data_IF_501075854827
#
_entry.id   IF_501075854827
#
_cell.length_a   1.000
_cell.length_b   1.000
_cell.length_c   1.000
_cell.angle_alpha   90.00
_cell.angle_beta   90.00
_cell.angle_gamma   90.00
#
_symmetry.space_group_name_H-M   'P 1'
#
loop_
_entity.id
_entity.type
_entity.pdbx_description
1 polymer ?
#
# COMPACT_ATOMS: atom_id res chain seq x y z
N UNK A 1 -62.92 -16.02 -10.58
CA UNK A 1 -61.91 -15.29 -10.82
C UNK A 1 -60.76 -15.90 -10.65
N UNK A 2 -59.82 -16.52 -11.35
CA UNK A 2 -58.77 -17.05 -11.05
C UNK A 2 -57.66 -15.75 -11.69
N UNK A 3 -56.56 -15.83 -10.50
CA UNK A 3 -55.27 -15.83 -11.23
C UNK A 3 -54.55 -14.65 -11.03
N UNK A 4 -54.35 -13.58 -10.07
CA UNK A 4 -53.53 -12.59 -9.59
C UNK A 4 -52.19 -12.98 -8.66
N UNK A 5 -52.10 -14.27 -8.40
CA UNK A 5 -51.00 -14.58 -7.54
C UNK A 5 -49.85 -15.05 -8.00
N UNK A 6 -50.56 -15.38 -9.31
CA UNK A 6 -48.88 -16.04 -10.16
C UNK A 6 -47.79 -15.23 -10.61
N UNK A 7 -48.35 -13.91 -10.90
CA UNK A 7 -47.33 -12.98 -11.52
C UNK A 7 -46.44 -12.37 -10.48
N UNK A 8 -46.93 -12.37 -8.82
CA UNK A 8 -45.59 -11.33 -8.18
C UNK A 8 -44.54 -12.73 -7.74
N UNK A 9 -44.93 -14.02 -7.14
CA UNK A 9 -44.61 -14.89 -6.74
C UNK A 9 -43.06 -14.79 -7.76
N UNK A 10 -43.56 -14.87 -9.34
CA UNK A 10 -42.45 -14.91 -10.09
C UNK A 10 -41.49 -13.78 -10.21
N UNK A 11 -42.03 -12.87 -10.05
CA UNK A 11 -41.37 -11.72 -10.39
C UNK A 11 -39.79 -11.88 -9.06
N UNK A 12 -40.80 -11.63 -8.03
CA UNK A 12 -40.13 -12.07 -6.21
C UNK A 12 -38.97 -13.13 -6.96
N UNK A 13 -39.61 -13.91 -7.41
CA UNK A 13 -38.07 -14.90 -7.62
C UNK A 13 -37.52 -14.80 -8.49
N UNK A 14 -37.22 -14.11 -9.78
CA UNK A 14 -36.40 -13.19 -10.87
C UNK A 14 -35.37 -12.19 -10.23
N UNK A 15 -36.06 -11.55 -9.31
CA UNK A 15 -35.42 -10.51 -8.83
C UNK A 15 -34.40 -11.21 -7.45
N UNK A 16 -34.90 -12.02 -6.60
CA UNK A 16 -33.99 -13.05 -5.74
C UNK A 16 -32.66 -13.99 -6.92
N UNK A 17 -32.96 -14.30 -7.70
CA UNK A 17 -32.08 -15.04 -8.66
C UNK A 17 -31.19 -13.79 -9.60
N UNK A 18 -31.67 -12.86 -9.96
CA UNK A 18 -30.34 -11.71 -10.78
C UNK A 18 -29.60 -11.51 -9.05
N UNK A 19 -30.24 -10.97 -7.82
CA UNK A 19 -29.64 -10.47 -6.86
C UNK A 19 -28.73 -11.40 -6.40
N UNK A 20 -28.58 -12.98 -6.55
CA UNK A 20 -27.29 -13.74 -6.02
C UNK A 20 -25.76 -13.71 -7.50
N UNK A 21 -26.69 -13.46 -8.55
CA UNK A 21 -25.63 -12.90 -9.57
C UNK A 21 -24.52 -11.62 -9.22
N UNK A 22 -25.61 -10.66 -8.61
CA UNK A 22 -24.69 -9.45 -8.47
C UNK A 22 -23.91 -9.58 -7.59
N UNK A 23 -24.07 -10.42 -6.54
CA UNK A 23 -23.73 -10.23 -5.06
C UNK A 23 -22.44 -11.02 -5.37
N UNK A 24 -22.13 -12.43 -6.14
CA UNK A 24 -21.18 -13.39 -6.54
C UNK A 24 -20.25 -12.43 -7.69
N UNK A 25 -20.74 -11.96 -8.72
CA UNK A 25 -20.00 -11.06 -9.74
C UNK A 25 -19.12 -9.93 -8.85
N UNK A 26 -20.10 -9.12 -8.23
CA UNK A 26 -19.00 -8.24 -7.01
C UNK A 26 -18.25 -9.25 -6.25
N UNK A 27 -18.25 -10.11 -5.82
CA UNK A 27 -17.39 -10.94 -4.81
C UNK A 27 -16.19 -11.34 -5.71
N UNK A 28 -16.52 -11.86 -7.26
CA UNK A 28 -15.46 -12.00 -8.26
C UNK A 28 -14.48 -11.18 -8.60
N UNK A 29 -15.08 -9.71 -8.77
CA UNK A 29 -14.03 -8.52 -9.17
C UNK A 29 -13.17 -8.11 -8.03
N UNK A 30 -14.07 -8.32 -6.36
CA UNK A 30 -13.70 -7.90 -5.23
C UNK A 30 -11.69 -8.90 -5.30
N UNK A 31 -12.11 -10.52 -5.40
CA UNK A 31 -11.16 -11.58 -5.45
C UNK A 31 -10.15 -11.09 -6.65
N UNK A 32 -10.51 -10.26 -7.75
CA UNK A 32 -9.63 -10.62 -8.78
C UNK A 32 -8.43 -9.34 -8.46
N UNK A 33 -9.24 -8.29 -7.81
CA UNK A 33 -8.31 -7.11 -7.21
C UNK A 33 -7.48 -7.53 -6.10
N UNK A 34 -8.34 -8.63 -5.50
CA UNK A 34 -6.94 -9.04 -4.01
C UNK A 34 -5.62 -10.02 -4.86
N UNK A 35 -6.33 -11.11 -6.15
CA UNK A 35 -5.23 -11.78 -6.33
C UNK A 35 -4.05 -10.48 -7.35
N UNK A 36 -4.98 -9.76 -8.12
CA UNK A 36 -3.63 -8.83 -8.68
C UNK A 36 -2.51 -8.08 -7.62
N UNK A 37 -3.56 -7.92 -6.27
CA UNK A 37 -2.78 -6.82 -5.14
C UNK A 37 -1.41 -7.83 -4.70
N UNK A 38 -2.12 -9.21 -4.03
CA UNK A 38 -0.97 -10.56 -4.33
C UNK A 38 -0.11 -10.22 -4.70
N UNK A 39 -0.34 -10.90 -6.00
CA UNK A 39 0.52 -11.32 -7.22
C UNK A 39 2.04 -10.04 -7.19
N UNK A 40 1.35 -8.92 -7.40
CA UNK A 40 2.18 -7.59 -7.32
C UNK A 40 3.40 -7.24 -5.77
N UNK A 41 2.40 -7.87 -4.99
CA UNK A 41 3.18 -8.04 -3.47
C UNK A 41 4.26 -9.19 -3.92
N UNK A 42 3.77 -10.28 -4.23
CA UNK A 42 5.33 -11.50 -4.59
C UNK A 42 6.09 -11.08 -5.47
N UNK A 43 5.92 -10.22 -6.28
CA UNK A 43 6.34 -10.13 -7.56
C UNK A 43 7.78 -9.17 -6.81
N UNK A 44 7.33 -7.78 -5.62
CA UNK A 44 7.96 -6.84 -5.13
C UNK A 44 9.00 -7.17 -4.20
N UNK A 45 8.86 -8.71 -3.94
CA UNK A 45 9.59 -9.58 -2.65
C UNK A 45 11.05 -9.34 -2.25
N UNK A 46 11.46 -9.10 -3.59
CA UNK A 46 13.00 -8.83 -3.24
C UNK A 46 13.35 -7.15 -4.13
N UNK A 47 12.29 -6.18 -4.14
CA UNK A 47 12.50 -4.53 -4.22
C UNK A 47 12.85 -4.14 -2.68
N UNK A 48 14.02 -3.29 -2.78
CA UNK A 48 14.17 -2.55 -1.78
C UNK A 48 13.54 -1.43 -1.34
N UNK A 49 13.46 -1.75 -0.04
CA UNK A 49 12.02 -0.50 0.55
C UNK A 49 10.49 -0.77 0.56
N UNK A 50 10.62 -1.81 -0.68
CA UNK A 50 9.31 -1.88 -0.72
C UNK A 50 8.05 -2.23 0.44
N UNK A 51 6.80 -1.88 0.18
CA UNK A 51 5.67 -2.04 1.17
C UNK A 51 4.82 -2.91 0.58
N UNK A 52 4.45 -4.01 1.97
CA UNK A 52 3.25 -4.60 1.24
C UNK A 52 1.76 -4.00 1.39
N UNK A 53 1.26 -4.11 0.11
CA UNK A 53 -0.26 -3.68 -0.29
C UNK A 53 -1.32 -4.65 0.18
N UNK A 54 -2.35 -4.03 1.14
CA UNK A 54 -3.70 -4.68 1.85
C UNK A 54 -4.74 -4.27 0.86
N UNK A 55 -5.53 -4.56 0.42
CA UNK A 55 -6.98 -4.53 -0.25
C UNK A 55 -8.19 -4.88 0.96
N UNK A 56 -8.52 -3.40 1.23
CA UNK A 56 -9.30 -3.44 2.46
C UNK A 56 -10.95 -3.46 1.21
N UNK A 57 -12.17 -4.28 2.08
CA UNK A 57 -13.29 -4.75 1.49
C UNK A 57 -14.04 -3.51 2.28
N UNK A 58 -15.10 -3.20 1.55
CA UNK A 58 -16.37 -2.79 2.45
C UNK A 58 -17.67 -3.87 2.15
N UNK A 59 -18.65 -4.09 2.72
CA UNK A 59 -19.55 -4.33 2.53
C UNK A 59 -20.87 -3.49 1.67
N UNK A 60 -21.70 -3.69 0.35
CA UNK A 60 -22.56 -3.11 0.03
C UNK A 60 -23.87 -2.27 0.72
N UNK A 61 -24.62 -1.68 1.00
CA UNK A 61 -25.89 -1.58 1.58
C UNK A 61 -26.31 -2.73 1.18
N UNK A 62 -27.31 -3.01 2.97
CA UNK A 62 -28.11 -4.01 2.43
C UNK A 62 -30.12 -3.90 2.29
N UNK A 63 -30.28 -4.71 1.84
CA UNK A 63 -31.76 -3.88 0.82
C UNK A 63 -32.81 -5.00 1.95
N UNK A 64 -33.56 -4.43 2.64
CA UNK A 64 -34.73 -4.60 3.55
C UNK A 64 -35.36 -5.48 2.90
N UNK A 65 -35.97 -6.72 2.79
CA UNK A 65 -36.68 -7.62 2.24
C UNK A 65 -38.06 -7.35 3.34
N UNK A 66 -38.03 -7.74 3.96
CA UNK A 66 -39.02 -7.08 5.12
C UNK A 66 -38.97 -6.32 6.32
N UNK A 67 -39.92 -5.01 6.11
CA UNK A 67 -39.55 -4.05 7.16
C UNK A 67 -40.36 -4.81 8.68
N UNK A 68 -39.54 -3.79 9.64
CA UNK A 68 -39.91 -4.55 11.32
C UNK A 68 -42.07 -4.10 10.91
N UNK A 69 -42.30 -4.95 10.96
CA UNK A 69 -43.83 -5.26 11.01
C UNK A 69 -44.20 -5.29 12.88
N UNK A 70 -45.20 -4.48 13.19
CA UNK A 70 -45.85 -4.54 14.05
C UNK A 70 -46.90 -6.36 14.52
N UNK A 71 -46.49 -6.83 14.85
CA UNK A 71 -47.65 -8.42 15.13
C UNK A 71 -48.76 -8.04 15.31
N UNK A 72 -49.71 -8.79 14.87
CA UNK A 72 -51.03 -8.88 15.25
C UNK A 72 -51.39 -8.21 16.59
N UNK A 73 -50.91 -8.52 17.52
CA UNK A 73 -51.00 -8.61 18.66
C UNK A 73 -50.25 -7.23 19.52
N UNK A 74 -49.67 -6.51 18.67
CA UNK A 74 -49.03 -4.94 18.74
C UNK A 74 -47.53 -5.51 19.06
N UNK A 75 -47.04 -6.37 19.11
CA UNK A 75 -45.65 -6.90 19.62
C UNK A 75 -45.03 -6.21 18.70
N UNK A 76 -43.49 -5.50 18.38
CA UNK A 76 -42.71 -5.10 17.42
C UNK A 76 -41.74 -6.60 16.98
N UNK A 77 -41.39 -7.31 16.04
CA UNK A 77 -40.98 -8.03 15.51
C UNK A 77 -39.06 -7.55 15.71
N UNK A 78 -38.48 -8.36 16.74
CA UNK A 78 -37.54 -7.95 17.18
C UNK A 78 -35.88 -8.04 15.83
N UNK A 79 -36.01 -8.34 14.98
CA UNK A 79 -35.53 -8.83 13.58
C UNK A 79 -35.93 -8.40 12.54
N UNK A 80 -35.43 -7.75 11.19
CA UNK A 80 -35.76 -7.53 9.97
C UNK A 80 -35.21 -8.68 9.02
N UNK A 81 -35.62 -9.05 7.69
CA UNK A 81 -35.33 -9.55 6.96
C UNK A 81 -34.12 -8.81 5.89
N UNK A 82 -32.65 -8.79 5.76
CA UNK A 82 -32.07 -7.97 4.92
C UNK A 82 -30.91 -8.70 4.20
N UNK A 83 -30.85 -8.09 3.49
CA UNK A 83 -29.67 -8.40 2.35
C UNK A 83 -29.28 -7.89 2.02
N UNK A 84 -27.25 -8.66 1.78
CA UNK A 84 -26.45 -7.57 1.35
C UNK A 84 -26.45 -7.84 0.10
N UNK A 85 -26.22 -6.47 -0.56
CA UNK A 85 -25.84 -6.57 -2.25
C UNK A 85 -24.69 -6.77 -3.20
N UNK A 86 -23.64 -7.37 -1.72
CA UNK A 86 -22.22 -7.95 -2.13
C UNK A 86 -21.15 -7.13 -1.52
N UNK A 87 -19.50 -6.76 -2.50
CA UNK A 87 -19.19 -6.03 -1.74
C UNK A 87 -18.15 -4.95 -2.42
N UNK A 88 -17.15 -4.34 -2.54
CA UNK A 88 -17.08 -3.63 -3.32
C UNK A 88 -14.98 -3.18 -2.81
N UNK A 89 -14.19 -2.94 -3.27
CA UNK A 89 -13.06 -2.48 -2.83
C UNK A 89 -12.98 -0.87 -2.26
N UNK A 90 -12.73 -0.98 -1.24
CA UNK A 90 -12.88 0.48 0.06
C UNK A 90 -11.55 1.05 -0.66
N UNK A 91 -10.29 0.04 -0.54
CA UNK A 91 -8.82 1.13 -0.38
C UNK A 91 -8.06 -0.17 -1.07
N UNK A 92 -7.00 0.32 -1.52
CA UNK A 92 -5.52 -0.76 -1.37
C UNK A 92 -4.35 0.20 -0.02
N UNK A 93 -4.28 -0.31 0.62
CA UNK A 93 -2.97 0.23 1.62
C UNK A 93 -1.90 -0.21 1.83
N UNK A 94 -0.91 0.65 1.76
CA UNK A 94 0.45 0.07 2.27
C UNK A 94 0.98 -0.10 3.36
N UNK A 95 1.32 -1.13 4.00
CA UNK A 95 1.62 -1.89 5.42
C UNK A 95 3.07 -0.89 5.66
N UNK A 96 2.86 0.16 6.42
CA UNK A 96 4.73 0.55 6.57
C UNK A 96 5.60 -0.60 7.81
N UNK A 97 4.75 -1.35 7.87
CA UNK A 97 5.69 -2.00 8.30
C UNK A 97 7.25 -2.01 8.50
N UNK A 98 8.51 -2.04 9.21
CA UNK A 98 9.78 -2.42 8.54
C UNK A 98 10.31 -3.37 8.43
N UNK A 99 11.12 -3.73 7.37
CA UNK A 99 11.46 -5.17 6.76
C UNK A 99 12.78 -4.80 7.47
N UNK A 100 13.20 -6.69 7.11
CA UNK A 100 14.42 -6.84 7.65
C UNK A 100 15.59 -5.73 6.89
N UNK A 101 16.08 -5.85 7.55
CA UNK A 101 17.52 -4.83 7.32
C UNK A 101 19.11 -6.14 6.11
N UNK A 102 19.15 -6.06 5.42
CA UNK A 102 20.37 -6.81 4.81
C UNK A 102 21.36 -5.75 4.53
N UNK A 103 22.16 -6.83 5.19
CA UNK A 103 23.81 -6.37 4.97
C UNK A 103 24.15 -5.80 3.20
N UNK A 104 24.66 -5.38 2.64
CA UNK A 104 25.04 -4.47 1.17
C UNK A 104 26.43 -4.12 1.16
N UNK A 105 27.19 -4.67 0.40
CA UNK A 105 28.79 -4.35 -0.07
C UNK A 105 29.13 -2.90 -0.76
N UNK A 106 28.00 -2.33 -1.25
CA UNK A 106 27.83 -0.84 -1.54
C UNK A 106 28.03 -0.04 0.02
N UNK A 107 28.85 1.25 -0.32
CA UNK A 107 29.28 1.68 1.00
C UNK A 107 28.07 3.27 0.53
N UNK A 108 27.00 3.33 -0.71
CA UNK A 108 25.99 4.35 -0.26
C UNK A 108 24.75 3.63 -0.67
N UNK A 109 24.87 2.45 0.22
CA UNK A 109 23.78 1.73 0.76
C UNK A 109 23.09 2.10 2.49
N UNK A 110 22.15 2.81 2.09
CA UNK A 110 21.51 3.39 3.40
C UNK A 110 20.23 2.10 3.88
N UNK A 111 20.14 1.94 5.27
CA UNK A 111 18.99 1.66 6.17
C UNK A 111 17.95 2.41 7.04
N UNK A 112 17.06 2.96 6.78
CA UNK A 112 16.61 3.30 8.30
C UNK A 112 15.27 2.43 9.19
N UNK A 113 16.80 2.91 10.06
CA UNK A 113 15.98 2.09 11.59
C UNK A 113 14.84 2.68 11.91
N UNK A 114 13.70 2.57 12.10
CA UNK A 114 12.83 3.29 12.52
C UNK A 114 11.47 3.93 11.24
N UNK A 115 10.85 4.57 11.69
CA UNK A 115 9.58 5.26 10.47
C UNK A 115 9.95 6.34 9.63
N UNK A 116 10.77 6.71 9.90
CA UNK A 116 11.28 7.82 8.99
C UNK A 116 11.51 7.67 7.35
N UNK A 117 11.66 8.48 5.92
CA UNK A 117 12.00 8.69 4.70
C UNK A 117 12.54 9.48 4.28
N UNK A 118 13.12 9.12 3.44
CA UNK A 118 14.32 9.74 2.74
C UNK A 118 13.66 10.89 2.06
N UNK A 119 14.40 11.86 1.91
CA UNK A 119 13.08 12.95 1.03
C UNK A 119 14.01 13.08 -0.70
N UNK A 120 13.51 13.21 -1.61
CA UNK A 120 14.21 13.06 -2.84
C UNK A 120 13.50 13.96 -3.48
N UNK A 121 14.40 14.54 -4.58
CA UNK A 121 13.42 15.79 -5.37
C UNK A 121 13.66 15.19 -6.85
N UNK A 122 12.04 15.42 -7.32
CA UNK A 122 11.54 15.07 -8.66
C UNK A 122 12.17 15.80 -9.54
N UNK A 123 12.09 15.46 -10.90
CA UNK A 123 12.56 15.91 -12.14
C UNK A 123 11.21 17.34 -12.40
N UNK A 124 10.48 17.49 -11.83
CA UNK A 124 9.04 18.52 -11.70
C UNK A 124 9.30 19.58 -10.37
N UNK A 125 10.29 19.17 -10.01
CA UNK A 125 10.71 20.08 -8.73
C UNK A 125 9.92 19.90 -7.27
N UNK A 126 9.06 18.60 -6.99
CA UNK A 126 8.20 18.70 -5.79
C UNK A 126 9.31 17.32 -5.27
N UNK A 127 8.79 17.70 -3.94
CA UNK A 127 9.71 16.53 -2.96
C UNK A 127 8.83 15.26 -2.88
N UNK A 128 9.36 14.19 -2.71
CA UNK A 128 8.52 12.48 -3.03
C UNK A 128 9.67 11.69 -1.57
N UNK A 129 9.28 11.08 -1.40
CA UNK A 129 9.69 10.58 0.07
C UNK A 129 9.78 9.16 -0.52
N UNK A 130 10.87 8.50 0.30
CA UNK A 130 10.84 7.07 0.01
C UNK A 130 11.75 5.69 0.51
N UNK A 131 11.72 4.75 1.20
CA UNK A 131 12.18 4.20 1.67
C UNK A 131 14.06 3.25 1.28
N UNK A 132 13.42 3.41 -0.15
CA UNK A 132 14.59 2.84 -1.29
C UNK A 132 15.98 3.52 -0.46
N UNK A 133 16.61 3.05 -0.10
CA UNK A 133 18.19 3.34 0.47
C UNK A 133 19.58 2.88 -0.13
N UNK A 134 19.18 2.23 -1.54
CA UNK A 134 19.85 1.93 -2.68
C UNK A 134 20.25 3.21 -3.37
N UNK A 135 21.09 3.82 -2.29
CA UNK A 135 21.65 5.41 -3.66
C UNK A 135 23.17 5.24 -3.75
N UNK A 136 23.50 6.23 -4.86
CA UNK A 136 24.23 6.19 -5.76
C UNK A 136 24.92 7.47 -5.65
N UNK A 137 26.67 7.96 -5.74
CA UNK A 137 27.28 9.39 -6.18
C UNK A 137 26.89 9.14 -7.22
N UNK A 138 26.25 10.19 -8.38
CA UNK A 138 26.08 10.60 -9.58
C UNK A 138 27.01 12.27 -9.28
N UNK A 139 27.26 12.24 -11.01
CA UNK A 139 27.91 13.94 -11.22
C UNK A 139 26.46 14.61 -11.12
N UNK A 140 27.20 16.27 -10.35
CA UNK A 140 25.81 16.92 -10.30
C UNK A 140 26.52 18.10 -11.51
N UNK A 141 25.34 18.49 -11.70
CA UNK A 141 25.08 19.89 -12.99
C UNK A 141 26.49 20.84 -12.69
N UNK A 142 26.62 21.07 -11.49
CA UNK A 142 27.80 21.97 -11.26
C UNK A 142 29.23 21.55 -10.62
N UNK A 143 29.34 20.54 -11.17
CA UNK A 143 30.75 19.36 -11.20
C UNK A 143 31.10 19.41 -10.12
N UNK A 144 30.23 18.81 -8.88
CA UNK A 144 29.97 18.18 -7.46
C UNK A 144 29.60 17.42 -7.59
N UNK A 145 29.94 16.72 -6.76
CA UNK A 145 29.43 14.27 -6.43
C UNK A 145 27.99 14.52 -6.12
N UNK A 146 26.54 14.41 -6.70
CA UNK A 146 25.48 14.03 -6.04
C UNK A 146 25.24 13.04 -4.83
N UNK A 147 24.59 12.87 -4.12
CA UNK A 147 23.83 11.68 -3.50
C UNK A 147 22.58 11.50 -4.16
N UNK A 148 22.19 10.82 -5.36
CA UNK A 148 21.16 10.44 -6.00
C UNK A 148 20.21 8.75 -5.71
N UNK A 149 19.14 9.00 -6.39
CA UNK A 149 18.42 7.23 -6.46
C UNK A 149 19.40 6.84 -7.79
N UNK A 150 18.89 5.52 -7.94
CA UNK A 150 18.95 4.66 -8.73
C UNK A 150 19.14 5.23 -10.25
N UNK A 151 17.64 6.27 -10.03
CA UNK A 151 16.69 7.07 -11.35
C UNK A 151 17.40 8.26 -11.83
N UNK A 152 18.78 8.91 -10.63
CA UNK A 152 19.05 10.39 -10.85
C UNK A 152 18.10 11.41 -10.13
N UNK A 153 17.31 10.93 -9.18
CA UNK A 153 16.81 11.92 -8.38
C UNK A 153 17.92 12.22 -6.84
N UNK A 154 17.65 13.71 -6.91
CA UNK A 154 18.87 14.09 -5.41
C UNK A 154 18.33 14.17 -4.27
N UNK A 155 18.81 12.97 -3.32
CA UNK A 155 18.61 12.80 -2.26
C UNK A 155 18.62 14.54 -1.48
N UNK A 156 17.47 14.87 -0.01
CA UNK A 156 17.60 16.05 -0.06
C UNK A 156 18.16 15.80 1.34
N UNK A 157 18.78 17.35 2.16
CA UNK A 157 19.06 17.44 3.18
C UNK A 157 18.10 17.78 4.22
N UNK A 158 18.51 18.06 5.48
CA UNK A 158 17.35 18.44 6.56
C UNK A 158 16.99 19.83 6.14
N UNK A 159 17.17 20.37 5.39
CA UNK A 159 16.63 22.04 5.04
C UNK A 159 16.18 21.80 3.59
N UNK A 160 16.04 20.67 3.07
CA UNK A 160 15.34 20.71 1.64
C UNK A 160 16.06 20.83 0.13
N UNK A 161 18.00 21.20 0.43
CA UNK A 161 18.99 21.20 -0.33
C UNK A 161 18.99 19.76 -0.91
N UNK A 162 19.36 19.68 -2.13
CA UNK A 162 19.93 18.73 -2.49
C UNK A 162 21.41 18.33 -2.07
N UNK A 163 21.71 17.23 -1.56
CA UNK A 163 23.16 16.83 -1.33
C UNK A 163 24.46 16.77 -2.39
N UNK A 164 25.06 17.48 -1.86
CA UNK A 164 26.01 17.87 -2.80
C UNK A 164 27.40 17.88 -2.58
N UNK A 165 28.45 17.09 -2.79
CA UNK A 165 29.74 16.86 -2.26
C UNK A 165 30.51 17.54 -3.30
N UNK A 166 31.38 18.64 -2.74
CA UNK A 166 32.91 18.57 -3.84
C UNK A 166 34.18 17.63 -4.14
N UNK A 167 34.22 17.87 -5.36
CA UNK A 167 35.27 16.69 -5.67
C UNK A 167 36.26 16.53 -4.87
N UNK A 168 36.78 17.39 -3.95
CA UNK A 168 38.08 17.20 -2.74
C UNK A 168 37.98 15.61 -1.70
N UNK A 169 36.28 15.42 -2.10
CA UNK A 169 35.85 13.91 -0.95
C UNK A 169 36.37 13.03 -1.80
N UNK A 170 36.93 11.91 -1.39
CA UNK A 170 36.87 10.37 -2.22
C UNK A 170 35.74 9.94 -1.75
N UNK A 171 34.89 9.58 -2.25
CA UNK A 171 33.24 9.04 -2.26
C UNK A 171 33.61 7.66 -1.09
N UNK A 172 34.15 6.49 -1.46
CA UNK A 172 34.37 5.43 -0.44
C UNK A 172 34.77 5.82 1.17
N UNK A 173 35.49 7.16 1.02
CA UNK A 173 35.76 7.27 2.90
C UNK A 173 34.85 8.00 3.48
N UNK A 174 33.49 8.48 2.37
CA UNK A 174 32.22 8.90 3.49
C UNK A 174 31.88 8.27 4.60
N UNK A 175 31.65 8.43 5.82
CA UNK A 175 31.16 7.59 6.36
C UNK A 175 29.71 8.58 6.99
N UNK A 176 28.72 7.63 7.18
CA UNK A 176 27.01 8.36 7.68
C UNK A 176 26.84 7.66 9.25
N UNK A 177 26.51 8.79 10.16
CA UNK A 177 26.75 8.80 11.66
C UNK A 177 25.16 8.27 11.15
N UNK A 178 24.84 7.63 12.76
CA UNK A 178 23.50 7.46 13.09
C UNK A 178 22.55 8.62 12.91
N UNK A 179 23.05 9.42 13.30
CA UNK A 179 22.18 10.65 13.02
C UNK A 179 21.95 10.97 11.58
N UNK A 180 21.93 10.26 10.90
CA UNK A 180 22.75 10.86 9.24
C UNK A 180 23.31 11.75 9.03
N UNK A 181 24.21 12.32 9.78
CA UNK A 181 25.41 13.19 9.47
C UNK A 181 26.69 13.00 8.30
N UNK A 182 26.45 13.08 7.05
CA UNK A 182 28.18 13.04 6.49
C UNK A 182 29.16 13.06 7.71
N UNK A 183 30.06 12.43 7.24
CA UNK A 183 31.31 12.38 7.97
C UNK A 183 32.65 12.09 6.86
N UNK A 184 33.64 13.12 7.27
CA UNK A 184 34.97 12.53 6.44
C UNK A 184 35.89 12.54 7.10
N UNK A 185 36.61 11.01 6.92
CA UNK A 185 38.13 11.02 8.17
C UNK A 185 39.10 12.30 7.68
N UNK A 186 39.52 12.62 9.11
CA UNK A 186 40.68 13.59 9.12
C UNK A 186 42.17 12.92 8.80
N UNK A 187 43.20 14.17 8.78
CA UNK A 187 44.61 13.10 8.40
C UNK A 187 44.64 12.17 9.57
N UNK A 188 44.23 12.39 10.80
CA UNK A 188 44.24 11.17 12.00
C UNK A 188 43.50 9.99 11.66
N UNK A 189 42.56 9.78 10.52
CA UNK A 189 41.55 8.83 10.62
C UNK A 189 40.46 8.59 11.11
N UNK A 190 39.94 10.15 12.17
CA UNK A 190 38.78 10.40 13.04
C UNK A 190 37.79 11.12 11.95
N UNK A 191 36.82 10.62 12.08
CA UNK A 191 35.19 10.77 11.13
C UNK A 191 35.02 11.85 11.35
N UNK A 192 35.15 13.68 10.91
CA UNK A 192 34.80 14.36 10.96
C UNK A 192 33.40 14.81 10.59
N UNK A 193 32.40 15.70 10.58
CA UNK A 193 31.15 16.26 10.25
C UNK A 193 31.65 16.95 9.35
N UNK A 194 30.83 16.71 7.75
CA UNK A 194 31.01 17.83 6.81
C UNK A 194 30.15 18.81 7.20
N UNK A 195 29.05 18.54 7.61
CA UNK A 195 28.02 19.91 7.97
C UNK A 195 26.69 19.27 7.33
N UNK A 196 26.73 18.54 6.17
CA UNK A 196 25.65 18.05 5.23
C UNK A 196 24.82 16.69 6.36
N UNK A 197 24.16 16.96 6.97
CA UNK A 197 22.93 15.73 7.47
C UNK A 197 21.56 15.32 6.39
N UNK A 198 21.77 14.14 5.86
CA UNK A 198 20.64 13.53 5.49
C UNK A 198 19.03 13.92 5.66
N UNK A 199 18.37 13.92 4.91
CA UNK A 199 16.91 14.76 5.29
C UNK A 199 16.26 13.11 5.92
N UNK A 200 15.48 12.79 6.88
CA UNK A 200 14.63 12.00 7.49
C UNK A 200 13.20 12.61 8.10
N UNK A 201 12.33 12.16 7.19
CA UNK A 201 10.68 12.67 7.61
C UNK A 201 9.99 11.60 8.11
N UNK A 202 9.29 12.33 8.83
CA UNK A 202 7.82 11.95 9.40
C UNK A 202 6.24 11.78 9.06
N UNK A 203 5.59 10.99 8.99
CA UNK A 203 3.71 11.14 8.58
C UNK A 203 3.62 11.01 9.72
N UNK A 204 2.58 11.66 9.96
CA UNK A 204 1.30 11.44 11.27
C UNK A 204 0.94 10.21 10.96
N UNK A 205 -0.03 10.23 9.19
CA UNK A 205 -0.38 9.69 8.58
C UNK A 205 0.41 8.89 7.89
N UNK A 206 1.23 7.78 7.35
CA UNK A 206 1.74 6.95 6.71
C UNK A 206 0.44 6.39 5.30
N UNK A 207 0.05 6.27 5.90
CA UNK A 207 -1.28 5.30 5.07
C UNK A 207 -2.11 6.47 4.14
N UNK A 208 -1.98 7.51 4.09
CA UNK A 208 -2.27 8.66 3.88
C UNK A 208 -1.32 9.28 2.31
N UNK A 209 -0.22 8.20 2.61
CA UNK A 209 0.66 8.83 1.53
C UNK A 209 0.10 8.31 -0.02
N UNK A 210 0.18 9.30 -0.83
CA UNK A 210 0.14 8.61 -2.71
C UNK A 210 1.25 8.22 -3.08
N UNK A 211 1.23 6.90 -3.39
CA UNK A 211 1.88 5.83 -3.98
C UNK A 211 2.50 5.77 -5.55
N UNK A 212 3.95 6.58 -5.97
CA UNK A 212 3.79 6.64 -7.06
C UNK A 212 4.86 5.52 -7.70
N UNK A 213 5.04 5.25 -9.08
CA UNK A 213 6.17 4.56 -9.25
C UNK A 213 7.78 4.50 -8.53
N UNK A 214 7.84 3.70 -8.69
CA UNK A 214 9.97 3.71 -8.15
C UNK A 214 9.87 3.46 -6.51
N UNK A 215 8.79 3.03 -5.60
CA UNK A 215 8.94 3.36 -4.44
C UNK A 215 8.58 4.54 -3.93
N UNK A 216 7.90 5.57 -4.74
CA UNK A 216 8.05 7.53 -4.60
C UNK A 216 7.00 6.98 -3.77
N UNK A 217 6.96 8.01 -2.84
CA UNK A 217 5.81 8.44 -2.18
C UNK A 217 5.49 9.68 -2.20
N UNK A 218 4.14 10.44 -2.29
CA UNK A 218 3.54 11.95 -2.15
C UNK A 218 2.67 12.41 -1.13
N UNK A 219 3.03 13.33 -0.61
CA UNK A 219 2.51 14.24 0.69
C UNK A 219 0.75 14.40 -0.10
N UNK A 220 0.17 14.05 0.93
CA UNK A 220 -1.34 14.12 0.19
C UNK A 220 -1.92 14.50 1.85
N UNK A 221 -2.82 15.89 1.73
CA UNK A 221 -3.91 16.30 2.64
C UNK A 221 -4.26 15.04 3.59
N UNK A 222 -4.12 13.68 3.30
CA UNK A 222 -4.38 12.96 4.52
C UNK A 222 -3.22 12.06 4.82
N UNK A 223 -2.35 12.14 4.61
CA UNK A 223 -0.87 12.18 5.04
C UNK A 223 -0.17 13.31 6.11
N UNK A 224 -0.98 14.39 5.70
CA UNK A 224 -0.44 15.37 6.50
C UNK A 224 1.07 16.03 6.10
N UNK A 225 1.46 17.02 6.76
CA UNK A 225 2.56 17.38 6.67
C UNK A 225 3.92 16.82 6.64
N UNK A 226 4.95 16.61 6.38
CA UNK A 226 6.16 16.36 6.46
C UNK A 226 6.85 16.84 7.48
N UNK A 227 7.31 15.99 8.55
CA UNK A 227 7.76 16.35 9.55
C UNK A 227 8.85 15.82 9.50
N UNK A 228 9.62 16.98 9.36
CA UNK A 228 11.91 16.41 9.45
C UNK A 228 11.81 16.54 11.12
N UNK A 229 12.82 15.09 11.17
CA UNK A 229 12.96 14.64 12.09
C UNK A 229 14.35 14.98 13.17
N UNK A 230 15.04 16.18 11.97
CA UNK A 230 15.79 16.96 12.63
C UNK A 230 15.51 17.97 13.45
N UNK A 231 14.36 18.80 13.08
CA UNK A 231 14.14 20.39 14.00
C UNK A 231 12.96 19.78 14.74
N UNK A 232 12.31 18.60 14.90
CA UNK A 232 11.04 18.52 15.67
C UNK A 232 11.72 17.04 16.97
N UNK A 233 11.57 17.93 18.40
CA UNK A 233 11.95 16.90 19.54
C UNK A 233 10.72 16.31 19.63
N UNK A 234 9.36 16.67 18.88
CA UNK A 234 8.42 15.68 19.65
C UNK A 234 8.00 13.96 18.82
N UNK A 235 8.87 13.68 17.72
CA UNK A 235 8.88 12.27 17.41
C UNK A 235 9.86 11.75 17.38
N UNK A 236 10.22 10.80 18.04
CA UNK A 236 10.99 9.36 17.59
C UNK A 236 11.81 9.85 16.62
N UNK A 237 13.16 9.66 16.77
CA UNK A 237 13.95 9.77 15.51
C UNK A 237 14.76 8.34 14.96
N UNK A 238 14.70 8.57 13.97
CA UNK A 238 15.27 6.82 13.03
C UNK A 238 16.42 7.07 13.41
N UNK A 239 17.20 6.19 13.02
CA UNK A 239 18.74 5.96 12.75
C UNK A 239 19.12 5.41 11.68
N UNK A 240 19.79 6.28 11.02
CA UNK A 240 20.33 5.70 9.53
C UNK A 240 21.89 4.54 10.08
N UNK A 241 21.70 3.50 8.91
CA UNK A 241 22.39 2.54 9.25
C UNK A 241 22.86 2.64 7.64
N UNK A 242 24.70 2.64 7.62
CA UNK A 242 25.51 3.04 6.26
C UNK A 242 25.84 1.19 6.11
N UNK A 243 25.95 0.67 5.09
CA UNK A 243 26.05 -0.78 4.51
C UNK A 243 24.80 -1.89 4.41
N UNK A 244 23.70 -1.18 4.84
CA UNK A 244 22.21 -2.17 5.08
C UNK A 244 21.45 -1.46 3.77
N UNK A 245 20.60 -2.18 3.43
CA UNK A 245 19.25 -1.99 2.97
C UNK A 245 18.19 -2.58 3.62
N UNK A 246 17.30 -1.67 3.43
CA UNK A 246 15.59 -2.64 4.23
C UNK A 246 15.29 -3.28 2.70
N UNK A 247 14.91 -4.26 3.15
CA UNK A 247 14.45 -5.31 2.09
C UNK A 247 12.86 -5.34 2.38
N UNK A 248 11.46 -5.66 1.41
CA UNK A 248 10.50 -6.03 1.49
C UNK A 248 10.07 -6.48 2.27
N UNK A 249 9.41 -6.35 3.27
CA UNK A 249 8.05 -6.29 4.32
C UNK A 249 7.43 -7.38 4.42
N UNK A 250 7.34 -8.31 2.70
CA UNK A 250 6.14 -9.13 2.07
C UNK A 250 6.63 -10.47 2.87
N UNK A 251 6.14 -11.21 3.12
CA UNK A 251 6.28 -12.72 3.39
C UNK A 251 5.70 -13.51 2.57
N UNK A 252 6.49 -14.12 1.37
CA UNK A 252 6.24 -15.21 0.66
C UNK A 252 4.77 -16.45 1.13
N UNK A 253 5.81 -16.78 1.76
CA UNK A 253 4.20 -17.70 2.36
C UNK A 253 3.27 -17.15 2.78
N UNK A 254 2.90 -16.47 3.54
CA UNK A 254 1.83 -15.39 3.70
C UNK A 254 1.21 -15.33 2.25
N UNK A 255 1.94 -14.89 1.60
CA UNK A 255 0.64 -14.21 -0.07
C UNK A 255 0.72 -15.53 -0.84
N UNK A 256 1.09 -16.58 -0.59
CA UNK A 256 1.16 -17.99 -1.19
C UNK A 256 0.08 -18.25 -0.79
N UNK A 257 -0.25 -18.08 0.74
CA UNK A 257 -1.74 -18.95 1.43
C UNK A 257 -2.74 -17.78 0.71
N UNK A 258 -2.31 -16.65 1.13
CA UNK A 258 -3.71 -15.63 1.10
C UNK A 258 -4.01 -15.93 -0.47
N UNK A 259 -3.41 -15.79 -1.60
CA UNK A 259 -3.42 -16.15 -3.29
C UNK A 259 -4.00 -17.51 -3.09
N UNK A 260 -4.02 -18.44 -2.39
CA UNK A 260 -5.14 -19.69 -2.64
C UNK A 260 -6.29 -19.41 -1.99
N UNK A 261 -6.24 -18.73 -1.19
CA UNK A 261 -7.76 -18.44 -0.77
C UNK A 261 -8.57 -17.91 -1.24
N UNK A 262 -7.83 -16.32 -2.04
CA UNK A 262 -8.50 -15.38 -2.95
C UNK A 262 -8.68 -16.34 -4.29
N UNK A 263 -7.85 -17.30 -5.02
CA UNK A 263 -8.09 -18.04 -5.89
C UNK A 263 -9.64 -19.11 -5.42
N UNK A 264 -9.48 -19.53 -4.46
CA UNK A 264 -10.82 -20.38 -4.08
C UNK A 264 -12.04 -19.66 -3.77
N UNK A 265 -12.18 -18.84 -3.35
CA UNK A 265 -12.99 -17.17 -3.30
C UNK A 265 -13.53 -17.48 -4.35
N UNK A 266 -12.38 -17.14 -5.33
CA UNK A 266 -13.11 -16.72 -6.90
C UNK A 266 -14.10 -17.94 -7.62
N UNK A 267 -12.97 -19.28 -7.62
CA UNK A 267 -13.98 -20.36 -8.04
C UNK A 267 -15.01 -21.02 -7.66
N UNK A 268 -15.27 -20.10 -6.31
CA UNK A 268 -16.93 -20.54 -5.64
C UNK A 268 -17.90 -19.39 -6.40
N UNK A 269 -17.13 -18.34 -6.33
CA UNK A 269 -18.15 -17.25 -6.71
C UNK A 269 -18.51 -17.63 -8.05
N UNK A 270 -17.41 -17.87 -8.86
CA UNK A 270 -17.75 -18.69 -10.30
C UNK A 270 -18.82 -19.65 -10.55
N UNK A 271 -19.15 -20.69 -9.56
CA UNK A 271 -19.54 -21.96 -9.57
C UNK A 271 -21.48 -21.66 -8.63
N UNK A 272 -21.01 -20.44 -8.05
CA UNK A 272 -22.07 -19.79 -7.61
C UNK A 272 -23.11 -18.90 -8.77
N UNK A 273 -22.73 -18.48 -9.92
CA UNK A 273 -23.26 -17.64 -11.11
C UNK A 273 -23.51 -18.74 -11.93
N UNK A 274 -22.37 -20.14 -12.13
CA UNK A 274 -23.17 -21.14 -12.84
C UNK A 274 -24.52 -21.89 -12.42
N UNK A 275 -24.39 -22.37 -10.98
CA UNK A 275 -25.49 -22.91 -10.55
C UNK A 275 -26.62 -21.94 -10.49
N UNK A 276 -26.43 -20.68 -10.67
CA UNK A 276 -27.50 -19.69 -11.00
C UNK A 276 -28.52 -19.62 -12.26
N UNK A 277 -27.27 -19.98 -13.00
CA UNK A 277 -27.41 -19.60 -14.53
C UNK A 277 -28.39 -21.25 -14.72
N UNK A 278 -27.90 -22.23 -14.33
CA UNK A 278 -28.55 -23.44 -14.41
C UNK A 278 -30.36 -23.59 -13.45
N UNK A 279 -30.02 -22.85 -12.52
CA UNK A 279 -31.39 -22.86 -12.12
C UNK A 279 -32.79 -21.98 -12.98
N UNK A 280 -31.98 -20.91 -13.56
CA UNK A 280 -32.90 -20.02 -14.69
C UNK A 280 -33.28 -20.82 -15.47
N UNK A 281 -31.97 -21.74 -16.47
CA UNK A 281 -32.37 -22.22 -17.50
C UNK A 281 -33.93 -23.63 -16.71
N UNK A 282 -33.29 -24.37 -16.11
CA UNK A 282 -34.73 -25.06 -15.61
C UNK A 282 -36.01 -24.42 -15.29
N UNK A 283 -35.80 -23.23 -14.68
CA UNK A 283 -37.19 -22.64 -14.24
C UNK A 283 -37.89 -21.79 -15.50
N UNK A 284 -36.76 -21.88 -16.84
CA UNK A 284 -37.45 -21.08 -18.13
C UNK A 284 -37.89 -22.71 -18.58
N UNK A 285 -37.48 -24.02 -18.75
CA UNK A 285 -37.88 -24.89 -19.46
C UNK A 285 -39.03 -25.91 -18.92
N UNK A 286 -39.58 -25.27 -17.54
CA UNK A 286 -40.67 -26.02 -16.83
C UNK A 286 -41.97 -24.96 -17.33
N UNK A 287 -41.37 -23.84 -17.85
CA UNK A 287 -42.51 -22.95 -18.96
C UNK A 287 -42.88 -23.47 -20.17
N UNK A 288 -42.15 -24.47 -21.07
CA UNK A 288 -43.20 -25.17 -21.93
C UNK A 288 -43.43 -26.07 -21.70
#
# INVERSE_FOLDING_TARGET
>A
KPGHGGHKGQLERRLHMVRSLWTAATGMIAQQTNVDTIANNLANVNTTGYKTQVNEFKSLLDQNIQTKTTSANGDTKPSSAQVGLGVRNASISSVFKEGSLTASDSDTAFAIDGKGFFAVRGADGNTYYTRNGNLKFTLASNGGNMLATSEGLPVLDTQGRPIVLSNNYVMSKITVSKDGSLCYPDAQNNPQPIGITIGVFQFNNPNGLERLADSLYQQTAASGQAINEATNNNVERSSIIQGYLESSNVQVVDEMVNMIVAQRAYELNSKAITASDEMLQQANNLRR
#
